data_IF_371103282003
#
_entry.id   IF_371103282003
#
_cell.length_a   1.000
_cell.length_b   1.000
_cell.length_c   1.000
_cell.angle_alpha   90.00
_cell.angle_beta   90.00
_cell.angle_gamma   90.00
#
_symmetry.space_group_name_H-M   'P 1'
#
loop_
_entity.id
_entity.type
_entity.pdbx_description
1 polymer ?
#
# COMPACT_ATOMS: atom_id res chain seq x y z
N UNK A 1 28.86 5.57 -5.30
CA UNK A 1 27.91 5.94 -6.27
C UNK A 1 26.85 5.04 -6.92
N UNK A 2 27.87 3.94 -7.40
CA UNK A 2 27.45 2.70 -8.37
C UNK A 2 26.15 2.13 -7.26
N UNK A 3 26.58 1.13 -5.92
CA UNK A 3 25.86 0.47 -4.74
C UNK A 3 25.04 1.34 -5.07
N UNK A 4 25.24 2.41 -4.64
CA UNK A 4 23.46 3.26 -3.89
C UNK A 4 22.69 3.28 -5.10
N UNK A 5 23.54 3.77 -6.59
CA UNK A 5 22.32 3.83 -7.68
C UNK A 5 21.27 2.27 -7.94
N UNK A 6 22.59 1.62 -7.84
CA UNK A 6 21.86 0.11 -8.39
C UNK A 6 20.78 -0.27 -6.80
N UNK A 7 20.74 -0.48 -5.90
CA UNK A 7 20.36 -0.16 -4.82
C UNK A 7 18.39 0.63 -5.05
N UNK A 8 18.81 1.35 -5.60
CA UNK A 8 17.74 2.41 -5.52
C UNK A 8 17.18 2.11 -6.66
N UNK A 9 17.21 1.64 -8.03
CA UNK A 9 16.78 1.10 -8.86
C UNK A 9 15.94 -0.66 -7.98
N UNK A 10 16.89 -1.23 -7.27
CA UNK A 10 16.15 -2.34 -7.35
C UNK A 10 14.85 -2.54 -6.36
N UNK A 11 14.97 -1.31 -5.09
CA UNK A 11 14.12 -0.53 -4.81
C UNK A 11 12.91 -0.36 -5.65
N UNK A 12 12.66 0.52 -6.34
CA UNK A 12 12.57 0.83 -6.82
C UNK A 12 11.58 0.36 -8.03
N UNK A 13 11.62 -0.65 -8.62
CA UNK A 13 11.25 -2.11 -9.04
C UNK A 13 11.02 -3.26 -7.97
N UNK A 14 11.14 -2.79 -6.38
CA UNK A 14 10.86 -3.87 -6.04
C UNK A 14 11.35 -5.18 -6.01
N UNK A 15 12.81 -5.43 -6.56
CA UNK A 15 13.37 -6.61 -7.20
C UNK A 15 14.68 -6.89 -6.01
N UNK A 16 13.89 -7.67 -5.06
CA UNK A 16 15.01 -8.35 -4.31
C UNK A 16 15.77 -9.46 -4.57
N UNK A 17 15.62 -10.19 -5.47
CA UNK A 17 16.89 -11.13 -5.93
C UNK A 17 17.70 -10.48 -6.07
N UNK A 18 18.02 -9.62 -7.11
CA UNK A 18 19.05 -8.90 -7.70
C UNK A 18 19.70 -8.14 -6.45
N UNK A 19 18.81 -7.00 -5.43
CA UNK A 19 19.11 -6.48 -4.36
C UNK A 19 20.32 -7.40 -3.35
N UNK A 20 19.44 -8.70 -2.84
CA UNK A 20 20.42 -9.41 -2.20
C UNK A 20 21.62 -9.52 -2.82
N UNK A 21 21.66 -9.97 -4.16
CA UNK A 21 23.10 -10.43 -4.89
C UNK A 21 24.02 -9.29 -4.78
N UNK A 22 23.70 -7.71 -4.67
CA UNK A 22 24.31 -6.40 -4.55
C UNK A 22 24.97 -6.29 -2.92
N UNK A 23 24.39 -6.93 -2.33
CA UNK A 23 24.49 -6.51 -0.37
C UNK A 23 25.67 -7.62 -0.26
N UNK A 24 24.83 -9.00 -1.13
CA UNK A 24 26.35 -9.91 -0.96
C UNK A 24 27.37 -9.32 -1.21
N UNK A 25 27.70 -8.61 -2.40
CA UNK A 25 29.00 -7.93 -2.83
C UNK A 25 29.52 -6.98 -1.87
N UNK A 26 28.67 -6.02 -1.43
CA UNK A 26 29.05 -5.09 -0.63
C UNK A 26 29.55 -5.76 0.67
N UNK A 27 29.04 -6.68 1.37
CA UNK A 27 29.43 -7.17 2.49
C UNK A 27 31.12 -7.82 1.86
N UNK A 28 31.49 -8.08 1.45
CA UNK A 28 32.52 -8.27 0.78
C UNK A 28 33.72 -7.24 0.64
N UNK A 29 32.95 -6.22 0.59
CA UNK A 29 34.45 -4.55 0.63
C UNK A 29 34.43 -3.53 1.76
N UNK A 30 35.04 -2.71 1.76
CA UNK A 30 35.41 -1.65 2.55
C UNK A 30 33.66 -0.80 2.55
N UNK A 31 32.95 -0.90 1.81
CA UNK A 31 31.50 -0.17 1.71
C UNK A 31 30.29 -0.81 2.65
N UNK A 32 30.39 -1.52 3.11
CA UNK A 32 29.63 -2.22 4.16
C UNK A 32 29.43 -1.59 5.40
N UNK A 33 30.53 -0.83 5.67
CA UNK A 33 30.53 0.91 7.01
C UNK A 33 29.78 2.14 6.20
N UNK A 34 29.77 2.23 5.16
CA UNK A 34 29.66 3.53 4.28
C UNK A 34 28.07 3.52 4.79
N UNK A 35 27.81 4.79 5.31
CA UNK A 35 26.03 5.41 5.57
C UNK A 35 25.50 5.52 4.65
N UNK A 36 26.13 6.01 3.48
CA UNK A 36 25.34 6.52 2.43
C UNK A 36 24.82 5.03 1.74
N UNK A 37 25.41 3.82 1.69
CA UNK A 37 25.09 2.50 1.07
C UNK A 37 24.46 1.71 2.30
N UNK A 38 24.73 1.98 3.37
CA UNK A 38 23.51 1.15 4.44
C UNK A 38 22.62 2.25 4.37
N UNK A 39 22.15 3.31 4.07
CA UNK A 39 20.30 3.79 3.36
C UNK A 39 19.76 3.34 2.52
N UNK A 40 20.59 3.20 1.58
CA UNK A 40 20.49 2.42 -0.10
C UNK A 40 20.14 0.76 0.30
N UNK A 41 20.60 0.52 1.02
CA UNK A 41 20.40 -1.07 1.76
C UNK A 41 18.93 -0.81 2.47
N UNK A 42 18.39 0.11 3.64
CA UNK A 42 18.06 0.24 4.14
C UNK A 42 16.34 0.12 3.89
N UNK A 43 16.49 1.75 2.46
CA UNK A 43 15.89 1.48 1.52
C UNK A 43 14.92 0.30 0.80
N UNK A 44 15.73 -0.19 -0.28
CA UNK A 44 16.03 -1.25 -0.59
C UNK A 44 14.72 -2.43 -0.12
N UNK A 45 15.36 -2.62 0.99
CA UNK A 45 15.03 -3.74 2.17
C UNK A 45 13.52 -3.53 2.03
N UNK A 46 13.22 -2.16 2.22
CA UNK A 46 11.58 -1.77 3.21
C UNK A 46 10.91 -1.50 1.66
N UNK A 47 11.54 -1.01 0.76
CA UNK A 47 10.52 -1.00 -0.39
C UNK A 47 10.34 -2.57 -1.30
N UNK A 48 11.34 -3.77 -0.36
CA UNK A 48 11.13 -4.76 -1.04
C UNK A 48 10.48 -5.81 -0.14
N UNK A 49 9.94 -5.10 0.77
CA UNK A 49 9.18 -6.17 1.91
C UNK A 49 9.83 -6.76 2.57
N UNK A 50 11.22 -6.50 3.21
CA UNK A 50 11.67 -7.00 3.98
C UNK A 50 12.03 -6.33 5.20
N UNK A 51 11.67 -5.91 5.84
CA UNK A 51 11.89 -4.60 6.70
C UNK A 51 12.40 -5.26 8.51
N UNK A 52 12.21 -6.20 8.26
CA UNK A 52 13.30 -6.53 9.05
C UNK A 52 14.65 -6.78 9.30
N UNK A 53 14.77 -7.06 8.13
CA UNK A 53 16.64 -6.93 7.07
C UNK A 53 16.77 -5.12 7.06
N UNK A 54 16.18 -4.43 6.64
CA UNK A 54 16.20 -3.17 7.08
C UNK A 54 16.60 -2.74 8.34
N UNK A 55 15.62 -3.21 9.39
CA UNK A 55 15.38 -2.88 10.67
C UNK A 55 17.32 -3.63 11.27
N UNK A 56 18.04 -4.51 10.84
CA UNK A 56 19.28 -5.35 11.28
C UNK A 56 20.33 -4.49 10.75
N UNK A 57 19.95 -3.86 9.22
CA UNK A 57 20.92 -2.76 8.58
C UNK A 57 21.23 -1.75 9.24
N UNK A 58 20.08 -1.17 9.87
CA UNK A 58 19.70 0.22 10.79
C UNK A 58 20.55 -0.29 12.04
N UNK A 59 20.19 -1.49 12.88
CA UNK A 59 20.75 -1.47 13.54
C UNK A 59 22.33 -1.40 14.16
N UNK A 60 23.04 -1.61 12.80
CA UNK A 60 24.39 -2.16 13.29
C UNK A 60 25.09 -0.87 12.63
N UNK A 61 23.97 0.21 12.04
CA UNK A 61 25.03 1.30 11.49
C UNK A 61 25.28 2.15 13.25
N UNK A 62 26.65 2.35 13.21
CA UNK A 62 27.18 3.28 14.44
C UNK A 62 26.73 4.51 14.68
N UNK A 63 26.92 5.14 13.59
CA UNK A 63 26.03 6.90 13.49
C UNK A 63 24.72 6.70 12.84
N UNK A 64 23.67 6.41 12.94
CA UNK A 64 22.33 6.48 11.83
C UNK A 64 22.76 8.41 11.33
N UNK A 65 22.39 8.53 10.42
CA UNK A 65 21.93 10.06 9.73
C UNK A 65 20.85 10.15 10.11
N UNK A 66 20.06 11.67 9.58
CA UNK A 66 18.37 12.13 8.83
C UNK A 66 18.00 10.88 8.44
N UNK A 67 19.19 10.84 7.07
CA UNK A 67 18.36 9.80 6.12
C UNK A 67 18.16 8.40 6.91
N UNK A 68 19.02 7.57 7.19
CA UNK A 68 18.83 6.79 8.15
C UNK A 68 17.68 6.28 8.82
N UNK A 69 17.54 7.09 10.14
CA UNK A 69 16.52 7.46 10.55
C UNK A 69 14.44 7.63 9.54
N UNK A 70 15.10 8.36 8.43
CA UNK A 70 13.98 8.34 7.90
C UNK A 70 13.57 7.31 7.36
N UNK A 71 14.52 6.80 6.47
CA UNK A 71 14.57 5.31 5.92
C UNK A 71 13.65 4.49 6.55
N UNK A 72 14.20 4.41 7.71
CA UNK A 72 13.44 3.56 8.71
C UNK A 72 12.03 3.64 9.44
N UNK A 73 11.64 5.22 9.73
CA UNK A 73 10.32 5.96 9.72
C UNK A 73 9.52 5.41 9.07
N UNK A 74 9.56 5.46 7.46
CA UNK A 74 8.96 5.48 6.21
C UNK A 74 8.62 4.35 6.35
N UNK A 75 9.65 3.60 6.07
CA UNK A 75 9.74 1.81 6.08
C UNK A 75 8.65 1.43 7.04
N UNK A 76 8.61 1.39 8.15
CA UNK A 76 7.94 1.07 8.81
C UNK A 76 6.59 1.97 8.66
N UNK A 77 6.32 2.49 8.73
CA UNK A 77 4.54 3.11 8.29
C UNK A 77 4.34 2.74 7.13
N UNK A 78 4.92 2.30 5.08
CA UNK A 78 4.60 1.63 4.79
C UNK A 78 4.06 -0.12 5.31
N UNK A 79 4.75 -0.47 6.14
CA UNK A 79 4.86 -1.89 6.19
C UNK A 79 3.46 -1.68 6.93
N UNK A 80 2.54 -0.63 7.19
CA UNK A 80 1.71 -0.61 8.50
C UNK A 80 2.02 -1.05 9.94
N UNK A 81 3.72 -0.79 10.39
CA UNK A 81 3.94 -0.59 11.43
C UNK A 81 4.02 0.57 12.15
N UNK A 82 3.04 1.39 12.90
CA UNK A 82 2.57 2.57 13.14
C UNK A 82 3.47 2.75 14.22
N UNK A 83 3.41 1.90 15.57
CA UNK A 83 3.93 2.19 16.30
C UNK A 83 5.21 1.68 16.31
N UNK A 84 5.81 1.00 16.20
CA UNK A 84 7.48 1.24 15.80
C UNK A 84 7.56 2.01 15.15
N UNK A 85 7.12 2.51 13.94
CA UNK A 85 7.80 4.05 13.16
C UNK A 85 7.29 5.05 14.18
N UNK A 86 6.40 5.53 15.54
CA UNK A 86 6.87 6.55 16.16
C UNK A 86 7.61 5.78 17.52
N UNK A 87 8.07 4.93 17.88
CA UNK A 87 9.11 4.44 19.13
C UNK A 87 10.50 4.77 18.26
N UNK A 88 10.57 4.80 17.03
CA UNK A 88 11.96 5.23 16.32
C UNK A 88 11.67 6.34 16.22
N UNK A 89 10.77 7.55 16.07
CA UNK A 89 11.25 8.74 15.97
C UNK A 89 10.94 9.65 17.00
N UNK A 90 10.51 8.67 18.30
CA UNK A 90 11.35 9.01 19.70
C UNK A 90 12.50 8.67 20.12
N UNK A 91 12.71 7.74 19.60
CA UNK A 91 14.51 7.50 19.83
C UNK A 91 15.08 8.47 18.66
N UNK A 92 14.83 8.82 17.85
CA UNK A 92 15.14 10.00 17.10
C UNK A 92 15.79 11.11 17.79
N UNK A 93 14.68 11.52 18.58
CA UNK A 93 14.65 12.79 19.19
C UNK A 93 15.65 12.62 20.50
N UNK A 94 16.00 11.42 20.62
CA UNK A 94 17.18 11.23 21.52
C UNK A 94 18.25 11.22 21.18
N UNK A 95 18.57 11.02 20.03
CA UNK A 95 20.02 11.00 18.94
C UNK A 95 20.92 12.32 18.41
N UNK A 96 21.66 12.59 18.41
CA UNK A 96 22.07 14.32 17.53
C UNK A 96 21.34 14.45 15.98
N UNK A 97 20.54 13.55 15.61
CA UNK A 97 19.45 13.98 14.72
C UNK A 97 18.42 14.71 14.40
N UNK A 98 18.62 15.42 13.93
CA UNK A 98 17.40 16.21 14.00
C UNK A 98 16.14 16.27 13.32
N UNK A 99 14.74 16.00 13.43
CA UNK A 99 13.55 15.69 12.54
C UNK A 99 13.25 16.45 11.44
N UNK A 100 13.01 16.63 10.18
CA UNK A 100 12.86 17.27 8.75
C UNK A 100 11.45 17.06 8.48
N UNK A 101 11.33 17.51 7.03
CA UNK A 101 9.56 17.83 7.20
C UNK A 101 9.93 16.26 6.49
N UNK A 102 10.55 15.47 6.14
CA UNK A 102 10.09 14.32 5.65
C UNK A 102 10.04 13.21 6.67
N UNK A 103 10.97 13.04 8.09
CA UNK A 103 10.52 12.57 9.33
C UNK A 103 8.65 12.54 9.72
N UNK A 104 8.42 14.12 9.68
CA UNK A 104 7.30 14.16 9.92
C UNK A 104 6.44 13.78 8.64
N UNK A 105 6.24 14.00 7.02
CA UNK A 105 5.59 12.77 6.06
C UNK A 105 5.30 11.65 7.15
N UNK A 106 6.69 10.89 7.28
CA UNK A 106 7.09 9.07 7.78
C UNK A 106 5.94 9.13 9.14
N UNK A 107 6.14 10.19 10.35
CA UNK A 107 5.32 9.69 11.54
C UNK A 107 4.03 10.27 10.89
N UNK A 108 3.65 11.22 10.63
CA UNK A 108 1.81 11.77 10.14
C UNK A 108 1.23 10.15 9.30
N UNK A 109 1.93 9.85 8.26
CA UNK A 109 1.90 8.47 7.22
C UNK A 109 1.49 7.33 8.48
N UNK A 110 2.43 7.05 9.14
CA UNK A 110 2.55 6.23 10.51
C UNK A 110 1.20 6.32 11.47
N UNK A 111 0.47 7.74 12.10
CA UNK A 111 -0.37 7.62 12.91
C UNK A 111 -1.82 7.68 11.97
N UNK A 112 -1.66 7.47 11.09
CA UNK A 112 -2.70 7.75 9.96
C UNK A 112 -3.63 6.41 9.59
N UNK A 113 -1.89 5.51 9.04
CA UNK A 113 -1.82 4.32 9.07
C UNK A 113 -2.22 3.10 9.90
N UNK A 114 -2.04 3.90 11.78
CA UNK A 114 -2.56 3.37 12.56
C UNK A 114 -3.87 3.88 13.21
N UNK A 115 -4.60 4.98 12.67
CA UNK A 115 -5.77 5.73 12.87
C UNK A 115 -5.54 6.34 14.18
N UNK A 116 -3.99 6.80 14.78
CA UNK A 116 -3.93 7.78 15.93
C UNK A 116 -3.81 8.88 15.55
N UNK A 117 -5.02 9.62 15.77
CA UNK A 117 -5.41 11.28 16.02
C UNK A 117 -4.75 12.34 16.46
N UNK A 118 -4.62 11.70 17.94
CA UNK A 118 -4.26 12.36 18.79
C UNK A 118 -2.60 12.70 18.65
N UNK A 119 -2.12 11.55 18.61
CA UNK A 119 -0.40 11.73 18.23
C UNK A 119 -0.50 12.75 16.86
N UNK A 120 -0.81 12.44 15.99
CA UNK A 120 -1.32 12.97 14.64
C UNK A 120 -1.04 14.21 14.54
N UNK A 121 -2.25 14.84 15.55
CA UNK A 121 -2.69 16.14 15.53
C UNK A 121 -1.48 16.84 16.61
N UNK A 122 -1.60 16.15 17.60
CA UNK A 122 0.00 16.48 18.53
C UNK A 122 1.21 16.79 17.58
N UNK A 123 1.71 15.85 16.92
CA UNK A 123 3.31 15.96 16.12
C UNK A 123 2.75 16.45 14.88
N UNK A 124 1.44 17.01 13.94
CA UNK A 124 1.42 18.13 13.47
C UNK A 124 1.59 19.66 13.79
N UNK A 125 1.07 19.81 14.98
CA UNK A 125 0.89 21.22 15.25
C UNK A 125 2.34 20.92 16.18
N UNK A 126 3.18 20.15 16.63
CA UNK A 126 4.82 20.50 16.97
C UNK A 126 5.81 20.77 16.08
N UNK A 127 5.23 20.34 15.13
CA UNK A 127 6.28 20.66 13.66
C UNK A 127 7.05 22.40 14.00
N UNK A 128 5.94 23.20 13.27
CA UNK A 128 6.65 24.41 13.24
C UNK A 128 6.83 25.04 15.15
N UNK A 129 6.16 25.03 15.99
CA UNK A 129 6.60 25.27 17.49
C UNK A 129 7.65 24.88 18.36
N UNK A 130 8.21 23.25 17.87
CA UNK A 130 9.26 22.58 18.73
C UNK A 130 10.53 22.74 17.83
N UNK A 131 10.21 22.21 16.68
CA UNK A 131 11.06 21.64 15.52
C UNK A 131 11.42 22.84 14.21
N UNK A 132 10.46 24.09 14.37
CA UNK A 132 10.79 24.75 13.30
C UNK A 132 10.54 24.89 11.59
N UNK A 133 10.00 23.21 11.41
CA UNK A 133 9.23 22.80 10.08
C UNK A 133 7.88 23.11 10.16
N UNK A 134 8.36 24.06 8.43
CA UNK A 134 6.57 24.24 8.17
C UNK A 134 5.93 23.05 7.38
N UNK A 135 4.75 23.05 7.74
CA UNK A 135 4.31 22.19 7.37
C UNK A 135 3.97 22.37 5.60
N UNK A 136 4.30 21.22 4.83
CA UNK A 136 3.88 21.38 3.53
C UNK A 136 2.56 20.67 2.86
N UNK A 137 2.51 20.53 1.78
CA UNK A 137 1.15 19.99 1.54
C UNK A 137 1.05 18.42 1.46
N UNK A 138 2.17 17.31 1.55
CA UNK A 138 2.28 15.80 2.06
C UNK A 138 1.78 16.27 3.86
N UNK A 139 2.10 16.66 4.52
CA UNK A 139 1.97 17.24 6.06
C UNK A 139 0.47 17.16 5.81
N UNK A 140 -0.01 18.09 5.09
CA UNK A 140 -1.53 18.37 4.86
C UNK A 140 -2.36 16.81 4.53
N UNK A 141 -1.58 16.67 3.83
CA UNK A 141 -2.90 15.18 2.71
C UNK A 141 -2.71 14.27 3.74
N UNK A 142 -1.36 13.90 4.49
CA UNK A 142 -1.80 13.05 5.60
C UNK A 142 -2.66 13.00 6.98
N UNK A 143 -2.45 14.22 6.96
CA UNK A 143 -3.64 14.88 8.05
C UNK A 143 -5.30 14.67 7.68
N UNK A 144 -5.53 15.19 6.15
CA UNK A 144 -6.51 14.97 5.86
C UNK A 144 -6.90 13.27 5.49
N UNK A 145 -6.23 12.76 5.30
CA UNK A 145 -6.42 11.14 5.25
C UNK A 145 -6.65 10.47 6.20
N UNK A 146 -5.61 11.02 7.52
CA UNK A 146 -5.85 10.33 9.05
C UNK A 146 -7.37 10.67 9.32
N UNK A 147 -7.75 12.19 9.35
CA UNK A 147 -9.57 12.31 9.85
C UNK A 147 -10.22 11.94 9.03
N UNK A 148 -10.23 11.85 7.45
CA UNK A 148 -10.98 11.36 6.95
C UNK A 148 -11.05 9.71 7.05
N UNK A 149 -9.97 8.55 7.00
CA UNK A 149 -10.53 7.63 7.95
C UNK A 149 -11.43 7.38 8.84
N UNK A 150 -10.82 8.33 9.66
CA UNK A 150 -11.68 8.15 11.11
C UNK A 150 -13.23 8.79 10.55
N UNK A 151 -13.91 8.99 9.63
CA UNK A 151 -14.85 9.32 9.11
C UNK A 151 -14.88 11.15 9.34
N UNK A 152 -13.85 11.96 10.40
CA UNK A 152 -14.28 13.30 10.77
C UNK A 152 -14.42 13.83 9.79
N UNK A 153 -15.11 14.07 8.83
CA UNK A 153 -15.07 14.83 7.55
C UNK A 153 -15.08 16.44 7.14
N UNK A 154 -15.92 16.97 8.36
CA UNK A 154 -16.11 18.46 8.69
C UNK A 154 -14.90 18.93 9.26
N UNK A 155 -14.17 18.25 10.14
CA UNK A 155 -12.63 18.63 10.31
C UNK A 155 -11.85 18.41 9.21
N UNK A 156 -11.70 17.21 8.26
CA UNK A 156 -11.11 16.85 7.21
C UNK A 156 -11.13 18.66 6.27
N UNK A 157 -12.51 19.04 6.17
CA UNK A 157 -12.65 19.78 4.95
C UNK A 157 -12.58 20.79 5.89
N UNK A 158 -12.48 21.28 6.94
CA UNK A 158 -11.79 22.76 7.65
C UNK A 158 -10.38 22.93 7.68
N UNK A 159 -9.62 21.67 8.08
CA UNK A 159 -7.96 21.66 7.43
C UNK A 159 -7.98 21.85 6.39
N UNK A 160 -8.69 21.49 5.00
CA UNK A 160 -8.28 21.90 3.67
C UNK A 160 -8.67 23.49 3.32
N UNK A 161 -9.37 24.14 4.01
CA UNK A 161 -9.93 25.42 3.89
C UNK A 161 -8.88 26.16 5.03
N UNK A 162 -8.00 25.86 5.47
CA UNK A 162 -6.83 26.45 6.75
C UNK A 162 -5.67 26.10 5.55
N UNK A 163 -5.49 25.21 4.74
CA UNK A 163 -4.47 25.05 3.43
C UNK A 163 -3.64 26.66 3.45
N UNK A 164 -2.47 27.16 3.91
CA UNK A 164 -1.98 28.39 3.24
C UNK A 164 -1.54 28.45 1.73
N UNK A 165 -1.98 27.72 1.10
CA UNK A 165 -1.69 27.96 -0.61
C UNK A 165 -2.67 26.57 -1.43
N UNK A 166 -2.56 27.01 -2.59
CA UNK A 166 -3.82 26.14 -3.61
C UNK A 166 -3.36 24.56 -3.02
N UNK A 167 -4.71 23.60 -3.00
CA UNK A 167 -4.22 22.28 -2.38
C UNK A 167 -4.34 21.43 -3.70
N UNK A 168 -3.53 20.58 -3.41
CA UNK A 168 -3.37 20.12 -4.64
C UNK A 168 -4.28 18.73 -5.07
N UNK A 169 -4.14 18.40 -5.78
CA UNK A 169 -4.60 17.28 -6.47
C UNK A 169 -4.57 16.04 -5.43
N UNK A 170 -3.64 15.51 -4.49
CA UNK A 170 -3.08 14.90 -3.78
C UNK A 170 -4.18 14.98 -2.36
N UNK A 171 -4.57 16.05 -2.11
CA UNK A 171 -5.37 16.48 -1.08
C UNK A 171 -6.64 15.88 -1.02
N UNK A 172 -7.33 15.97 -2.39
CA UNK A 172 -8.65 15.68 -3.08
C UNK A 172 -8.62 14.22 -3.04
N UNK A 173 -7.60 13.44 -3.56
CA UNK A 173 -7.73 12.25 -3.88
C UNK A 173 -7.63 11.40 -2.18
N UNK A 174 -6.94 11.64 -1.48
CA UNK A 174 -6.79 11.58 0.12
C UNK A 174 -8.03 11.31 0.53
N UNK A 175 -8.75 12.76 0.50
CA UNK A 175 -10.61 12.86 1.16
C UNK A 175 -11.29 11.83 0.65
N UNK A 176 -11.17 11.62 -1.17
CA UNK A 176 -11.62 10.97 -1.83
C UNK A 176 -11.62 9.84 -1.41
N UNK A 177 -10.52 9.33 -1.15
CA UNK A 177 -10.63 7.76 -0.85
C UNK A 177 -11.01 7.55 0.74
N UNK A 178 -11.21 8.15 1.34
CA UNK A 178 -11.91 8.01 2.45
C UNK A 178 -13.75 8.14 2.37
N UNK A 179 -13.79 8.82 1.72
CA UNK A 179 -15.14 8.96 1.72
C UNK A 179 -15.56 7.75 0.51
N UNK A 180 -14.84 7.21 -0.39
CA UNK A 180 -15.57 5.38 -0.67
C UNK A 180 -15.48 4.47 0.37
N UNK A 181 -14.41 4.12 1.63
CA UNK A 181 -14.78 3.86 2.87
C UNK A 181 -15.64 3.88 3.48
N UNK A 182 -15.88 5.10 3.60
CA UNK A 182 -17.31 5.45 4.21
C UNK A 182 -18.24 5.47 3.95
N UNK A 183 -18.55 5.11 2.69
CA UNK A 183 -19.50 5.19 1.46
C UNK A 183 -20.49 6.32 1.30
N UNK A 184 -19.37 7.87 1.54
CA UNK A 184 -19.68 9.20 1.66
C UNK A 184 -20.03 9.60 0.09
N UNK A 185 -20.98 9.29 -0.55
CA UNK A 185 -21.00 9.81 -2.25
C UNK A 185 -20.97 10.55 -2.36
N UNK A 186 -21.96 11.88 -1.52
CA UNK A 186 -21.65 13.29 -1.74
C UNK A 186 -20.85 14.39 -1.49
N UNK A 187 -20.04 14.16 -0.41
CA UNK A 187 -18.78 14.37 -0.29
C UNK A 187 -17.70 13.86 -1.77
N UNK A 188 -17.77 12.64 -1.35
CA UNK A 188 -17.07 11.87 -2.17
C UNK A 188 -17.20 12.38 -4.19
N UNK A 189 -18.41 12.98 -4.56
CA UNK A 189 -18.86 13.30 -5.84
C UNK A 189 -17.66 14.59 -5.79
N UNK A 190 -17.97 15.82 -4.75
CA UNK A 190 -17.13 17.02 -4.62
C UNK A 190 -15.98 16.63 -4.99
N UNK A 191 -15.34 16.02 -3.95
CA UNK A 191 -13.74 15.53 -4.41
C UNK A 191 -13.53 14.95 -5.71
N UNK A 192 -14.03 14.25 -6.06
CA UNK A 192 -13.58 13.43 -7.62
C UNK A 192 -14.03 14.69 -8.61
N UNK A 193 -14.88 15.78 -8.55
CA UNK A 193 -14.87 16.21 -9.54
C UNK A 193 -13.54 17.38 -9.36
N UNK A 194 -13.16 18.22 -7.91
CA UNK A 194 -12.08 18.73 -7.92
C UNK A 194 -10.72 18.13 -8.43
N UNK A 195 -10.66 16.86 -8.22
CA UNK A 195 -9.41 15.96 -8.60
C UNK A 195 -9.61 16.04 -10.34
N UNK A 196 -10.69 16.07 -10.81
CA UNK A 196 -10.92 16.02 -12.66
C UNK A 196 -10.51 17.15 -12.89
N UNK A 197 -11.06 18.39 -11.81
CA UNK A 197 -10.93 19.99 -12.69
C UNK A 197 -9.29 20.03 -12.72
N UNK A 198 -8.53 18.88 -11.91
CA UNK A 198 -6.81 19.29 -11.96
C UNK A 198 -6.24 18.14 -13.31
N UNK A 199 -7.07 17.25 -13.49
CA UNK A 199 -6.32 16.10 -14.01
C UNK A 199 -7.38 15.58 -14.68
N UNK A 200 -8.32 15.89 -15.70
CA UNK A 200 -9.52 15.47 -16.66
C UNK A 200 -9.34 14.00 -16.94
N UNK A 201 -8.02 13.31 -17.17
CA UNK A 201 -8.22 11.94 -17.65
C UNK A 201 -7.57 10.96 -16.86
N UNK A 202 -7.64 11.44 -15.26
CA UNK A 202 -7.24 10.54 -14.27
C UNK A 202 -8.56 9.44 -14.43
N UNK A 203 -7.64 8.27 -14.51
CA UNK A 203 -8.85 6.69 -14.85
C UNK A 203 -9.35 6.60 -13.57
N UNK A 204 -8.48 6.86 -12.40
CA UNK A 204 -8.56 6.16 -11.05
C UNK A 204 -9.94 6.77 -10.77
N UNK A 205 -9.71 7.94 -10.76
CA UNK A 205 -10.88 8.90 -9.71
C UNK A 205 -12.38 8.67 -10.92
N UNK A 206 -12.21 8.56 -12.27
CA UNK A 206 -13.55 7.85 -12.79
C UNK A 206 -13.71 6.78 -12.17
N UNK A 207 -12.85 5.78 -12.42
CA UNK A 207 -13.14 4.86 -11.77
C UNK A 207 -14.01 4.58 -10.23
N UNK A 208 -13.07 5.37 -9.52
CA UNK A 208 -13.55 5.65 -7.93
C UNK A 208 -15.35 6.02 -7.92
N UNK A 209 -15.36 7.21 -8.67
CA UNK A 209 -16.43 7.98 -9.12
C UNK A 209 -17.88 7.11 -9.58
N UNK A 210 -17.28 5.94 -10.51
CA UNK A 210 -18.42 5.16 -11.12
C UNK A 210 -18.97 3.86 -10.05
N UNK A 211 -17.73 3.57 -9.04
CA UNK A 211 -18.17 3.06 -8.31
C UNK A 211 -18.75 3.05 -6.79
N UNK A 212 -18.31 4.44 -6.79
CA UNK A 212 -19.47 4.94 -5.27
C UNK A 212 -20.92 5.27 -6.00
N UNK A 213 -20.82 5.16 -7.08
CA UNK A 213 -22.73 5.51 -8.08
C UNK A 213 -23.19 4.32 -8.22
N UNK A 214 -22.57 3.58 -8.02
CA UNK A 214 -23.23 2.12 -8.59
C UNK A 214 -23.38 1.33 -7.10
N UNK A 215 -22.46 1.45 -6.05
CA UNK A 215 -22.95 1.32 -4.67
C UNK A 215 -24.02 1.81 -4.01
N UNK A 216 -23.75 3.48 -4.33
CA UNK A 216 -25.47 4.17 -3.99
C UNK A 216 -26.43 3.62 -4.98
N UNK A 217 -26.38 2.86 -6.07
CA UNK A 217 -27.07 2.34 -6.99
C UNK A 217 -27.47 3.83 -7.83
N UNK A 218 -27.25 5.01 -7.81
CA UNK A 218 -27.50 5.73 -9.13
C UNK A 218 -26.88 5.50 -10.39
N UNK A 219 -27.72 4.52 -10.86
CA UNK A 219 -26.90 3.88 -12.00
C UNK A 219 -27.33 5.30 -13.32
N UNK A 220 -28.04 6.43 -13.36
CA UNK A 220 -27.74 7.56 -14.37
C UNK A 220 -26.36 8.03 -14.42
N UNK A 221 -25.82 8.18 -13.07
CA UNK A 221 -24.92 8.73 -12.81
C UNK A 221 -23.33 8.04 -13.38
N UNK A 222 -23.66 6.54 -12.95
CA UNK A 222 -22.53 5.58 -13.54
C UNK A 222 -22.37 5.73 -15.07
N UNK A 223 -23.22 5.86 -15.58
CA UNK A 223 -23.55 6.22 -17.26
C UNK A 223 -22.86 7.33 -17.46
N UNK A 224 -23.31 8.28 -16.74
CA UNK A 224 -22.72 9.25 -17.28
C UNK A 224 -21.32 9.25 -17.46
N UNK A 225 -20.20 9.20 -15.88
CA UNK A 225 -18.98 9.17 -15.61
C UNK A 225 -18.55 8.32 -17.03
N UNK A 226 -18.28 6.95 -17.14
CA UNK A 226 -18.54 6.39 -18.37
C UNK A 226 -18.45 6.60 -19.47
N UNK A 227 -19.85 7.45 -20.06
CA UNK A 227 -19.86 8.35 -20.94
C UNK A 227 -18.53 8.97 -21.13
N UNK A 228 -18.52 10.03 -20.23
CA UNK A 228 -16.85 10.80 -19.71
C UNK A 228 -15.73 10.29 -20.70
N UNK A 229 -15.82 9.30 -19.74
CA UNK A 229 -14.18 8.33 -19.86
C UNK A 229 -14.24 7.85 -21.36
N UNK A 230 -15.58 7.39 -22.17
CA UNK A 230 -15.08 7.19 -23.66
C UNK A 230 -15.10 8.30 -24.20
N UNK A 231 -15.24 9.78 -24.04
CA UNK A 231 -15.64 10.81 -24.91
C UNK A 231 -13.98 10.94 -24.87
N UNK A 232 -13.18 11.33 -23.25
CA UNK A 232 -11.68 11.45 -23.27
C UNK A 232 -10.96 9.99 -23.96
N UNK A 233 -11.30 9.39 -23.74
CA UNK A 233 -10.53 8.31 -24.62
C UNK A 233 -9.74 7.32 -23.46
N UNK A 234 -10.33 7.67 -22.03
CA UNK A 234 -9.63 7.21 -20.62
C UNK A 234 -10.34 6.13 -20.83
N UNK A 235 -9.34 4.73 -20.32
CA UNK A 235 -9.09 3.51 -19.59
C UNK A 235 -8.84 3.49 -18.87
N UNK A 236 -9.74 2.09 -17.89
CA UNK A 236 -9.44 1.65 -16.57
C UNK A 236 -7.87 1.33 -17.06
N UNK A 237 -7.54 1.25 -15.80
CA UNK A 237 -6.20 0.14 -16.07
C UNK A 237 -6.58 -1.27 -15.14
N UNK A 238 -6.29 -1.97 -15.95
CA UNK A 238 -6.39 -3.52 -15.44
C UNK A 238 -5.42 -4.26 -14.13
N UNK A 239 -6.12 -4.61 -13.20
CA UNK A 239 -5.37 -4.55 -11.90
C UNK A 239 -4.74 -6.55 -12.48
N UNK A 240 -3.41 -5.99 -12.09
CA UNK A 240 -2.29 -6.47 -12.53
C UNK A 240 -1.49 -7.13 -10.80
N UNK A 241 -1.02 -8.42 -10.90
CA UNK A 241 -0.36 -8.68 -9.64
C UNK A 241 0.95 -9.59 -10.25
N UNK A 242 2.17 -9.71 -9.51
CA UNK A 242 3.57 -10.14 -9.53
C UNK A 242 3.86 -10.77 -8.84
N UNK A 243 4.52 -11.91 -9.10
CA UNK A 243 5.43 -12.54 -8.12
C UNK A 243 6.55 -12.48 -8.92
N UNK A 244 8.17 -12.21 -8.20
CA UNK A 244 9.34 -13.14 -8.52
C UNK A 244 9.59 -14.25 -8.17
N UNK A 245 9.77 -14.96 -8.74
CA UNK A 245 10.46 -16.58 -8.70
C UNK A 245 11.82 -16.88 -9.65
N UNK A 246 12.81 -17.10 -9.04
CA UNK A 246 14.30 -17.17 -9.50
C UNK A 246 14.56 -16.19 -10.63
N UNK A 247 14.77 -15.32 -10.23
CA UNK A 247 14.82 -13.87 -11.16
C UNK A 247 14.15 -13.71 -12.01
N UNK A 248 13.17 -14.27 -12.63
CA UNK A 248 12.06 -14.11 -13.08
C UNK A 248 10.55 -13.63 -12.40
N UNK A 249 9.94 -12.91 -13.40
CA UNK A 249 8.52 -12.01 -12.92
C UNK A 249 7.62 -12.76 -13.16
N UNK A 250 6.48 -13.25 -13.03
CA UNK A 250 5.50 -14.10 -13.44
C UNK A 250 4.19 -13.09 -13.09
N UNK A 251 3.74 -12.50 -13.81
CA UNK A 251 2.17 -11.59 -13.92
C UNK A 251 0.95 -12.42 -14.30
N UNK A 252 0.14 -11.66 -13.33
CA UNK A 252 -1.31 -12.04 -13.85
C UNK A 252 -2.62 -11.04 -13.48
N UNK A 253 -2.98 -11.10 -14.81
CA UNK A 253 -4.33 -10.56 -14.91
C UNK A 253 -5.52 -10.95 -14.17
N UNK A 254 -6.73 -9.82 -14.24
CA UNK A 254 -7.95 -10.82 -13.93
C UNK A 254 -8.25 -11.96 -14.78
N UNK A 255 -8.32 -12.86 -14.48
CA UNK A 255 -8.75 -14.04 -14.81
C UNK A 255 -7.99 -14.87 -15.88
N UNK A 256 -6.90 -14.52 -15.97
CA UNK A 256 -5.80 -15.00 -16.77
C UNK A 256 -5.69 -16.56 -16.81
N UNK A 257 -5.58 -16.53 -18.05
CA UNK A 257 -5.04 -18.27 -18.65
C UNK A 257 -4.18 -18.10 -18.99
N UNK A 258 -3.05 -17.36 -19.67
CA UNK A 258 -1.98 -17.11 -20.34
C UNK A 258 -0.81 -17.75 -19.81
N UNK A 259 -1.00 -18.31 -18.46
CA UNK A 259 0.08 -18.48 -17.70
C UNK A 259 0.76 -20.10 -18.24
N UNK A 260 1.99 -20.49 -17.88
CA UNK A 260 2.20 -21.60 -18.85
C UNK A 260 1.78 -22.60 -17.44
N UNK A 261 1.71 -22.33 -16.31
CA UNK A 261 1.47 -23.75 -15.30
C UNK A 261 -0.13 -23.20 -15.01
N UNK A 262 -0.83 -22.32 -15.87
CA UNK A 262 -2.31 -22.06 -15.46
C UNK A 262 -3.40 -23.39 -15.11
N UNK A 263 -3.01 -24.21 -15.53
CA UNK A 263 -4.12 -25.70 -15.20
C UNK A 263 -3.51 -25.95 -13.74
N UNK A 264 -2.12 -26.05 -13.42
CA UNK A 264 -1.97 -26.37 -11.97
C UNK A 264 -2.58 -24.78 -11.03
N UNK A 265 -2.17 -23.68 -11.54
CA UNK A 265 -2.76 -22.88 -10.86
C UNK A 265 -4.09 -22.70 -10.21
N UNK A 266 -4.83 -22.88 -11.37
CA UNK A 266 -6.29 -23.33 -11.12
C UNK A 266 -7.23 -24.40 -10.35
N UNK A 267 -6.55 -25.55 -10.55
CA UNK A 267 -6.26 -26.65 -9.36
C UNK A 267 -5.54 -25.87 -7.96
N UNK A 268 -5.12 -25.54 -7.84
CA UNK A 268 -4.48 -25.00 -6.30
C UNK A 268 -5.92 -23.70 -5.87
N UNK A 269 -6.39 -22.81 -7.32
CA UNK A 269 -7.09 -21.52 -6.74
C UNK A 269 -8.72 -22.75 -6.34
N UNK A 270 -8.94 -23.64 -7.00
CA UNK A 270 -10.32 -24.79 -6.42
C UNK A 270 -9.97 -25.59 -4.76
N UNK A 271 -8.34 -26.04 -4.97
CA UNK A 271 -8.04 -26.47 -3.47
C UNK A 271 -8.21 -25.43 -2.00
N UNK A 272 -7.60 -24.12 -2.92
CA UNK A 272 -7.71 -23.08 -1.46
C UNK A 272 -8.95 -22.73 -1.48
N UNK A 273 -10.22 -22.49 -2.68
CA UNK A 273 -11.76 -22.32 -2.09
C UNK A 273 -12.18 -23.50 -1.18
N UNK A 274 -11.47 -24.08 -1.42
CA UNK A 274 -12.65 -25.59 -0.58
C UNK A 274 -11.91 -25.33 1.09
N UNK A 275 -10.66 -25.02 1.04
CA UNK A 275 -9.86 -24.92 2.77
C UNK A 275 -10.36 -23.79 3.11
N UNK A 276 -10.75 -22.81 2.60
CA UNK A 276 -11.18 -21.17 3.26
C UNK A 276 -12.39 -21.46 3.27
N UNK A 277 -13.36 -22.20 2.53
CA UNK A 277 -14.36 -22.31 2.98
C UNK A 277 -14.78 -23.19 4.82
N UNK A 278 -13.96 -24.36 4.20
CA UNK A 278 -14.10 -25.33 5.48
C UNK A 278 -13.48 -24.57 6.88
N UNK A 279 -12.53 -22.98 6.90
CA UNK A 279 -12.27 -22.71 7.37
C UNK A 279 -12.86 -21.21 7.94
N UNK A 280 -14.39 -21.24 7.31
CA UNK A 280 -15.53 -20.02 7.63
C UNK A 280 -14.92 -19.19 7.12
N UNK A 281 -14.60 -19.02 5.91
CA UNK A 281 -14.42 -18.01 5.13
C UNK A 281 -15.79 -17.66 3.91
N UNK A 282 -16.63 -16.61 3.91
CA UNK A 282 -17.72 -16.36 2.95
C UNK A 282 -17.03 -15.02 2.05
N UNK A 283 -17.62 -14.95 1.23
CA UNK A 283 -16.46 -14.33 -0.06
C UNK A 283 -17.78 -13.15 0.05
N UNK A 284 -17.30 -12.03 0.26
CA UNK A 284 -18.00 -10.40 0.26
C UNK A 284 -18.35 -10.58 -1.12
N UNK A 285 -19.56 -10.65 -1.87
CA UNK A 285 -20.02 -10.49 -3.01
C UNK A 285 -20.08 -8.95 -3.45
N UNK A 286 -20.31 -7.92 -2.10
CA UNK A 286 -20.27 -6.48 -2.47
C UNK A 286 -18.83 -5.77 -3.06
N UNK A 287 -18.13 -6.36 -3.15
CA UNK A 287 -16.98 -6.33 -3.71
C UNK A 287 -16.99 -6.07 -5.20
N UNK A 288 -17.87 -6.97 -5.93
CA UNK A 288 -18.10 -7.01 -7.24
C UNK A 288 -19.56 -6.09 -7.45
N UNK A 289 -18.74 -4.76 -8.24
CA UNK A 289 -20.18 -3.99 -8.42
C UNK A 289 -20.35 -4.16 -10.18
N UNK A 290 -20.84 -5.64 -10.21
CA UNK A 290 -21.72 -5.83 -11.07
C UNK A 290 -22.91 -6.30 -11.17
N UNK A 291 -23.62 -6.19 -12.33
CA UNK A 291 -24.85 -6.35 -11.90
C UNK A 291 -25.63 -7.98 -12.25
N UNK A 292 -24.87 -9.03 -11.73
CA UNK A 292 -24.86 -10.54 -11.93
C UNK A 292 -25.58 -11.12 -10.30
N UNK A 293 -25.51 -12.43 -10.65
CA UNK A 293 -25.79 -13.33 -9.54
C UNK A 293 -24.49 -13.73 -8.49
N UNK A 294 -24.67 -13.95 -6.76
CA UNK A 294 -23.82 -13.95 -6.41
C UNK A 294 -22.98 -15.18 -6.44
N UNK A 295 -23.05 -16.09 -6.81
CA UNK A 295 -22.51 -17.39 -7.19
C UNK A 295 -21.52 -16.54 -8.37
N UNK A 296 -21.59 -16.59 -9.26
CA UNK A 296 -20.88 -15.68 -10.91
C UNK A 296 -20.26 -14.70 -10.39
N UNK A 297 -20.69 -13.74 -9.08
CA UNK A 297 -19.60 -12.79 -8.32
C UNK A 297 -18.13 -13.50 -7.43
N UNK A 298 -18.85 -14.26 -7.03
CA UNK A 298 -17.94 -15.18 -6.24
C UNK A 298 -16.99 -16.20 -6.79
N UNK A 299 -17.51 -16.68 -8.50
CA UNK A 299 -16.34 -17.04 -9.14
C UNK A 299 -15.70 -16.10 -10.12
N UNK A 300 -15.82 -14.67 -9.75
CA UNK A 300 -15.28 -13.18 -10.71
C UNK A 300 -13.98 -13.37 -9.60
N UNK A 301 -14.80 -13.39 -8.19
CA UNK A 301 -13.68 -13.02 -6.84
C UNK A 301 -12.21 -13.93 -6.71
N UNK A 302 -12.52 -15.18 -6.66
CA UNK A 302 -11.45 -16.52 -7.12
C UNK A 302 -10.41 -15.89 -8.19
N UNK A 303 -10.95 -15.62 -9.22
CA UNK A 303 -10.13 -15.04 -10.62
C UNK A 303 -9.28 -13.80 -10.28
N UNK A 304 -9.45 -13.26 -9.06
CA UNK A 304 -8.50 -12.25 -9.35
C UNK A 304 -7.52 -12.24 -9.40
N UNK A 305 -6.30 -11.46 -9.82
CA UNK A 305 -5.23 -11.18 -10.25
C UNK A 305 -4.13 -11.44 -9.06
N UNK A 306 -4.54 -10.79 -7.58
CA UNK A 306 -3.99 -11.28 -6.35
C UNK A 306 -3.85 -13.32 -5.79
N UNK A 307 -5.25 -13.40 -6.32
CA UNK A 307 -5.14 -15.04 -5.65
C UNK A 307 -4.04 -15.59 -6.79
N UNK A 308 -4.36 -15.80 -8.25
CA UNK A 308 -3.51 -16.27 -9.15
C UNK A 308 -2.12 -15.90 -8.84
N UNK A 309 -1.67 -14.78 -8.65
CA UNK A 309 -0.17 -14.97 -7.68
C UNK A 309 0.31 -15.34 -6.61
N UNK A 310 -1.12 -15.43 -5.60
CA UNK A 310 -0.88 -16.04 -4.72
C UNK A 310 -0.67 -17.91 -4.77
N UNK A 311 -1.61 -18.54 -5.57
CA UNK A 311 -1.61 -19.81 -5.96
C UNK A 311 -0.20 -20.11 -6.68
N UNK A 312 0.11 -19.46 -7.89
CA UNK A 312 1.19 -19.87 -8.03
C UNK A 312 2.60 -19.24 -6.97
N UNK A 313 2.93 -18.57 -6.79
CA UNK A 313 3.23 -18.92 -5.22
C UNK A 313 3.27 -19.91 -4.34
N UNK A 314 2.42 -20.20 -3.89
CA UNK A 314 2.55 -21.46 -3.08
C UNK A 314 3.04 -22.63 -4.00
N UNK A 315 2.95 -22.90 -5.21
CA UNK A 315 2.72 -23.99 -6.05
C UNK A 315 5.01 -23.99 -6.27
N UNK A 316 5.16 -22.81 -6.71
CA UNK A 316 6.93 -22.73 -6.94
C UNK A 316 7.49 -22.34 -6.12
N UNK A 317 7.14 -21.22 -5.21
CA UNK A 317 8.26 -20.76 -4.45
C UNK A 317 8.25 -21.76 -3.04
N UNK A 318 9.51 -22.03 -2.46
CA UNK A 318 10.31 -22.90 -1.33
C UNK A 318 9.65 -22.75 -0.02
N UNK A 319 8.59 -23.74 0.35
CA UNK A 319 8.15 -23.39 1.52
C UNK A 319 8.28 -22.71 2.73
N UNK A 320 10.10 -22.77 2.92
CA UNK A 320 10.71 -22.01 3.98
C UNK A 320 10.69 -20.82 3.83
N UNK A 321 10.53 -19.98 2.37
CA UNK A 321 10.76 -18.95 1.99
C UNK A 321 8.59 -17.86 1.85
N UNK A 322 8.93 -16.69 2.27
CA UNK A 322 8.02 -16.22 2.33
C UNK A 322 7.43 -15.53 0.75
N UNK A 323 6.15 -15.69 0.48
CA UNK A 323 5.43 -15.47 -0.71
C UNK A 323 5.27 -13.69 -0.85
N UNK A 324 6.07 -13.72 -2.13
CA UNK A 324 5.74 -11.96 -1.97
C UNK A 324 4.63 -11.79 -3.32
N UNK A 325 3.56 -10.59 -3.19
CA UNK A 325 3.25 -10.37 -4.18
C UNK A 325 2.77 -9.35 -4.40
N UNK A 326 3.11 -8.19 -5.41
CA UNK A 326 3.18 -6.94 -5.47
C UNK A 326 2.02 -6.50 -6.69
N UNK A 327 1.42 -5.62 -6.55
CA UNK A 327 -0.11 -5.44 -7.13
C UNK A 327 0.10 -4.07 -7.37
N UNK A 328 -0.53 -3.64 -8.51
CA UNK A 328 -0.69 -1.85 -9.15
C UNK A 328 -1.69 -0.97 -8.58
N UNK A 329 -2.65 -1.93 -7.99
CA UNK A 329 -4.04 -1.57 -7.55
C UNK A 329 -3.48 -1.68 -6.27
N UNK A 330 -4.80 -1.00 -5.04
CA UNK A 330 -5.16 -1.31 -3.57
C UNK A 330 -6.09 -2.55 -3.93
N UNK A 331 -5.76 -3.58 -2.49
CA UNK A 331 -6.02 -5.17 -2.64
C UNK A 331 -7.83 -4.89 -2.12
N UNK A 332 -8.17 -5.43 -2.47
CA UNK A 332 -9.68 -5.42 -2.56
C UNK A 332 -9.74 -6.71 -1.00
N UNK A 333 -11.13 -5.69 -0.13
CA UNK A 333 -11.97 -6.37 1.34
C UNK A 333 -11.37 -7.92 1.23
N UNK A 334 -12.18 -8.11 0.04
CA UNK A 334 -12.55 -9.29 0.31
C UNK A 334 -11.14 -10.37 -0.16
N UNK A 335 -10.14 -10.04 -1.45
CA UNK A 335 -9.03 -10.74 -1.06
C UNK A 335 -7.98 -10.42 -0.06
N UNK A 336 -7.96 -9.73 0.55
CA UNK A 336 -7.34 -9.21 1.92
C UNK A 336 -7.75 -10.29 3.07
N UNK A 337 -9.09 -10.43 3.36
CA UNK A 337 -10.12 -10.96 3.94
C UNK A 337 -9.59 -12.87 3.85
N UNK A 338 -9.97 -13.00 2.84
CA UNK A 338 -9.13 -14.87 2.36
C UNK A 338 -7.75 -14.72 2.26
N UNK A 339 -6.48 -14.12 1.90
CA UNK A 339 -5.69 -14.13 2.76
C UNK A 339 -5.18 -14.53 3.60
N UNK A 340 -5.56 -13.52 4.43
CA UNK A 340 -5.39 -13.85 5.96
C UNK A 340 -6.20 -15.31 6.33
N UNK A 341 -6.96 -15.68 5.89
CA UNK A 341 -7.39 -16.89 6.33
C UNK A 341 -6.71 -18.25 5.01
N UNK A 342 -6.27 -17.88 4.38
CA UNK A 342 -5.12 -18.82 3.77
C UNK A 342 -3.89 -18.36 4.64
N UNK A 343 -3.55 -17.52 5.29
CA UNK A 343 -2.51 -17.51 5.90
C UNK A 343 -1.95 -18.42 7.67
N UNK A 344 -3.47 -18.88 7.91
CA UNK A 344 -3.49 -19.34 8.71
C UNK A 344 -3.16 -20.84 8.55
N UNK A 345 -3.65 -21.76 7.60
CA UNK A 345 -3.55 -22.82 7.09
C UNK A 345 -2.24 -23.70 6.58
N UNK A 346 -1.55 -22.53 5.72
CA UNK A 346 -0.71 -23.02 5.01
C UNK A 346 0.85 -22.11 6.08
N UNK A 347 0.22 -21.92 6.94
CA UNK A 347 2.10 -21.60 8.20
C UNK A 347 2.87 -21.21 7.49
N UNK A 348 2.83 -20.04 6.74
CA UNK A 348 3.95 -18.90 5.79
C UNK A 348 3.08 -18.00 5.98
N UNK A 349 4.01 -16.67 5.28
CA UNK A 349 4.27 -15.08 5.30
C UNK A 349 3.90 -15.27 4.09
N UNK A 350 2.65 -14.30 3.78
CA UNK A 350 2.53 -13.69 2.46
C UNK A 350 2.42 -12.58 3.10
N UNK A 351 3.30 -11.57 1.50
CA UNK A 351 3.42 -10.55 1.77
C UNK A 351 2.61 -10.10 0.44
N UNK A 352 1.40 -8.75 1.04
CA UNK A 352 1.36 -8.21 -0.67
C UNK A 352 1.49 -6.84 -0.04
N UNK A 353 2.36 -6.06 -1.28
CA UNK A 353 2.29 -4.46 -1.86
C UNK A 353 1.41 -4.47 -2.53
N UNK A 354 0.54 -3.21 -1.94
CA UNK A 354 -0.25 -2.79 -3.12
C UNK A 354 0.14 -1.69 -3.17
N UNK A 355 -0.35 -0.22 -3.97
CA UNK A 355 0.19 1.20 -4.47
C UNK A 355 -0.48 2.20 -2.59
N UNK A 356 -0.76 1.66 -1.77
CA UNK A 356 -0.66 2.39 -0.34
C UNK A 356 0.03 1.76 0.47
N UNK A 357 0.23 0.23 0.72
CA UNK A 357 1.22 -0.48 2.06
C UNK A 357 1.71 -1.26 1.61
N UNK A 358 2.18 -2.04 2.44
CA UNK A 358 2.75 -3.60 2.49
C UNK A 358 1.24 -4.70 3.73
N UNK A 359 1.03 -5.38 3.49
CA UNK A 359 0.31 -6.03 4.32
C UNK A 359 1.33 -7.52 4.52
N UNK A 360 1.56 -7.91 5.60
CA UNK A 360 2.21 -8.77 6.27
C UNK A 360 0.91 -9.83 6.72
N UNK A 361 0.62 -10.91 5.94
CA UNK A 361 -0.38 -11.89 6.60
C UNK A 361 0.14 -13.01 6.91
N UNK A 362 0.10 -13.25 8.52
CA UNK A 362 0.58 -14.27 9.03
C UNK A 362 -0.28 -15.63 10.03
N UNK A 363 -0.51 -16.47 10.18
CA UNK A 363 -1.20 -17.01 11.34
C UNK A 363 -2.64 -16.28 11.78
N UNK A 364 -3.46 -15.31 10.04
CA UNK A 364 -4.56 -15.24 10.24
C UNK A 364 -4.60 -13.94 10.36
N UNK A 365 -3.40 -13.48 10.82
CA UNK A 365 -3.51 -11.77 11.10
C UNK A 365 -2.84 -11.12 9.81
N UNK A 366 -3.12 -9.35 9.88
CA UNK A 366 -2.81 -8.51 8.98
C UNK A 366 -1.89 -7.54 10.02
N UNK A 367 -0.70 -7.23 9.24
CA UNK A 367 0.22 -6.03 10.13
C UNK A 367 -0.61 -4.70 10.13
N UNK A 368 -1.48 -4.45 9.20
CA UNK A 368 -2.70 -3.36 9.39
C UNK A 368 -3.44 -3.30 10.27
N UNK A 369 -3.58 -4.46 11.29
CA UNK A 369 -4.38 -4.62 12.08
C UNK A 369 -6.03 -3.96 11.32
N UNK A 370 -6.69 -4.98 10.38
CA UNK A 370 -7.24 -4.81 9.42
C UNK A 370 -7.45 -3.28 9.43
N UNK A 371 -7.13 -2.33 9.77
CA UNK A 371 -7.24 -0.68 9.41
C UNK A 371 -6.50 -0.28 8.13
N UNK A 372 -7.18 -0.40 6.70
CA UNK A 372 -6.08 -0.21 5.57
C UNK A 372 -6.70 0.68 4.66
#
# INVERSE_FOLDING_TARGET
VTYSSVLRACASLAALEPGLQIHSLIIKTTYNKDTVVANSLIDMYAKCGRITDARVIFDKMNKPDEVSWNAMICGYSMHGLGLEALNLFDMMQHSNSKPNKLTFVGVLSACSNAGLLDRGQALFKSMSKNYNVEPCIEHYTCMVWLLGRLGQFDEAMKLIGEIPFEPSVMVWRALLGACVIHKNVDLGSVCAQRVLEMEPDDDATHVLLSNMYATAKRWDKVASVRKCMQKRRVKKEPGLSWVENQGVVHYFAVGDTSHPDNKVIYEMLEWLKKKTREAGYIPDCNAILLDVEDAEKERLLWVHSERLALAYGLLRIPPASSIRIIKNLRICTDCHTVIKVISKFVQREIVVRDINRFHHFQNGVCSCGDYW
#
